data_IF_074981967164
#
_entry.id   IF_074981967164
#
_cell.length_a   1.000
_cell.length_b   1.000
_cell.length_c   1.000
_cell.angle_alpha   90.00
_cell.angle_beta   90.00
_cell.angle_gamma   90.00
#
_symmetry.space_group_name_H-M   'P 1'
#
loop_
_entity.id
_entity.type
_entity.pdbx_description
1 polymer ?
#
# COMPACT_ATOMS: atom_id res chain seq x y z
N UNK A 1 8.79 13.45 -0.94
CA UNK A 1 8.55 12.19 -0.06
C UNK A 1 6.79 12.80 0.15
N UNK A 2 6.39 11.93 0.55
CA UNK A 2 5.05 11.99 1.26
C UNK A 2 4.70 10.21 2.06
N UNK A 3 4.39 9.99 3.34
CA UNK A 3 4.48 9.23 3.79
C UNK A 3 3.39 9.15 4.92
N UNK A 4 2.89 7.96 5.19
CA UNK A 4 1.31 7.71 5.57
C UNK A 4 1.65 5.94 6.40
N UNK A 5 0.59 6.24 7.60
CA UNK A 5 0.91 4.57 8.21
C UNK A 5 -1.00 4.38 8.09
N UNK A 6 -0.72 3.25 8.36
CA UNK A 6 -2.07 2.42 8.19
C UNK A 6 -2.04 1.30 9.12
N UNK A 7 -3.54 0.79 10.04
CA UNK A 7 -3.53 -0.08 10.38
C UNK A 7 -4.88 -0.97 9.93
N UNK A 8 -4.30 -2.21 9.32
CA UNK A 8 -5.44 -3.36 8.96
C UNK A 8 -6.36 -3.29 9.55
N UNK A 9 -7.89 -3.45 8.86
CA UNK A 9 -9.11 -3.33 9.70
C UNK A 9 -9.56 -5.02 9.05
N UNK A 10 -9.21 -5.23 8.10
CA UNK A 10 -10.16 -6.57 7.36
C UNK A 10 -9.07 -7.85 7.62
N UNK A 11 -9.89 -8.72 7.89
CA UNK A 11 -10.09 -9.72 8.76
C UNK A 11 -9.10 -10.72 8.22
N UNK A 12 -9.00 -10.31 7.01
CA UNK A 12 -8.14 -11.35 6.09
C UNK A 12 -6.71 -10.85 6.18
N UNK A 13 -6.38 -9.24 6.31
CA UNK A 13 -5.10 -8.40 6.01
C UNK A 13 -5.20 -7.88 4.44
N UNK A 14 -4.27 -7.72 4.09
CA UNK A 14 -3.66 -8.18 2.35
C UNK A 14 -3.69 -8.94 1.70
N UNK A 15 -4.35 -9.58 1.37
CA UNK A 15 -4.98 -10.63 0.58
C UNK A 15 -5.33 -10.44 -1.11
N UNK A 16 -5.26 -11.52 -1.75
CA UNK A 16 -5.23 -11.16 -3.33
C UNK A 16 -5.78 -10.28 -4.01
N UNK A 17 -7.03 -10.13 -3.42
CA UNK A 17 -7.82 -9.50 -3.99
C UNK A 17 -7.76 -7.63 -3.90
N UNK A 18 -7.65 -7.30 -2.95
CA UNK A 18 -6.90 -5.83 -2.48
C UNK A 18 -5.89 -6.17 -3.07
N UNK A 19 -4.78 -6.59 -2.85
CA UNK A 19 -3.30 -6.48 -3.02
C UNK A 19 -3.34 -6.18 -4.72
N UNK A 20 -4.11 -6.81 -5.54
CA UNK A 20 -3.82 -6.90 -7.17
C UNK A 20 -4.67 -5.34 -7.45
N UNK A 21 -5.63 -5.16 -6.68
CA UNK A 21 -6.65 -3.71 -6.52
C UNK A 21 -5.53 -2.79 -6.12
N UNK A 22 -4.80 -2.49 -5.28
CA UNK A 22 -3.84 -1.73 -4.73
C UNK A 22 -2.51 -1.35 -5.88
N UNK A 23 -2.48 -2.49 -6.43
CA UNK A 23 -1.73 -2.67 -7.68
C UNK A 23 -1.94 -1.96 -9.23
N UNK A 24 -3.03 -1.90 -9.44
CA UNK A 24 -3.78 -1.12 -10.56
C UNK A 24 -3.50 0.33 -10.38
N UNK A 25 -3.95 1.01 -8.84
CA UNK A 25 -4.05 2.09 -8.21
C UNK A 25 -2.73 2.25 -8.76
N UNK A 26 -1.55 1.97 -7.67
CA UNK A 26 -0.50 2.05 -7.57
C UNK A 26 0.30 2.58 -9.23
N UNK A 27 -0.16 1.73 -9.93
CA UNK A 27 0.08 2.12 -11.64
C UNK A 27 -0.52 3.04 -12.31
N UNK A 28 -1.21 4.17 -11.94
CA UNK A 28 -1.88 4.83 -12.43
C UNK A 28 -1.02 6.58 -12.55
N UNK A 29 -0.25 6.12 -11.22
CA UNK A 29 0.19 7.30 -10.86
C UNK A 29 2.06 7.10 -11.41
N UNK A 30 2.89 8.11 -11.66
CA UNK A 30 4.06 8.18 -12.26
C UNK A 30 5.14 8.01 -10.61
N UNK A 31 4.59 8.33 -9.91
CA UNK A 31 5.25 8.33 -8.29
C UNK A 31 5.42 6.75 -7.60
N UNK A 32 6.95 6.33 -7.43
CA UNK A 32 7.22 5.06 -6.43
C UNK A 32 6.40 5.46 -5.28
N UNK A 33 5.17 4.49 -4.91
CA UNK A 33 4.59 4.18 -3.90
C UNK A 33 4.96 2.41 -2.85
N UNK A 34 5.67 2.90 -2.03
CA UNK A 34 6.34 1.68 -1.32
C UNK A 34 5.87 1.09 -0.08
N UNK A 35 5.37 0.23 0.14
CA UNK A 35 4.34 -0.32 1.36
C UNK A 35 5.56 -1.02 2.56
N UNK A 36 5.24 -0.85 3.26
CA UNK A 36 6.49 -1.75 4.41
C UNK A 36 5.79 -2.15 5.65
N UNK A 37 6.09 -3.23 6.34
CA UNK A 37 6.26 -4.07 7.55
C UNK A 37 7.15 -4.47 8.38
N UNK A 38 7.74 -3.21 9.32
CA UNK A 38 8.25 -3.72 10.10
C UNK A 38 9.95 -3.72 9.51
N UNK A 39 10.77 -4.23 9.15
CA UNK A 39 11.82 -4.65 8.18
C UNK A 39 11.43 -4.99 7.32
N UNK A 40 10.46 -5.42 6.12
CA UNK A 40 10.03 -5.82 5.01
C UNK A 40 9.53 -4.68 4.23
N UNK A 41 9.59 -4.66 3.15
CA UNK A 41 8.82 -3.66 2.06
C UNK A 41 9.15 -4.13 0.64
N UNK A 42 8.39 -3.50 -0.04
CA UNK A 42 7.75 -3.57 -0.96
C UNK A 42 7.04 -2.78 -2.30
N UNK A 43 7.25 -2.98 -3.49
CA UNK A 43 6.71 -1.83 -4.49
C UNK A 43 5.61 -2.32 -4.64
N UNK A 44 4.49 -1.37 -4.75
CA UNK A 44 3.08 -1.46 -4.48
C UNK A 44 2.83 -2.14 -6.10
N UNK A 45 3.49 -1.69 -7.06
CA UNK A 45 3.17 -2.20 -8.39
C UNK A 45 3.54 -3.70 -8.75
N UNK A 46 4.22 -4.50 -7.63
CA UNK A 46 4.44 -5.80 -7.64
C UNK A 46 3.59 -6.29 -6.79
N UNK A 47 2.52 -7.15 -7.22
CA UNK A 47 1.65 -8.11 -6.65
C UNK A 47 1.79 -9.05 -5.05
N UNK A 48 3.35 -9.78 -5.92
CA UNK A 48 3.65 -10.81 -4.94
C UNK A 48 4.83 -10.00 -3.89
N UNK A 49 5.76 -8.85 -4.03
CA UNK A 49 5.99 -7.43 -3.11
C UNK A 49 5.45 -7.42 -1.93
N UNK A 50 3.79 -6.89 -2.65
CA UNK A 50 2.63 -6.35 -1.43
C UNK A 50 2.39 -7.69 -0.56
N UNK A 51 1.96 -8.48 -1.34
CA UNK A 51 1.47 -9.75 -0.46
C UNK A 51 2.63 -10.40 0.57
N UNK A 52 3.61 -10.69 -0.19
CA UNK A 52 4.99 -11.06 0.51
C UNK A 52 4.75 -10.77 1.93
N UNK A 53 4.76 -9.56 2.16
CA UNK A 53 4.72 -8.93 3.48
C UNK A 53 3.74 -9.47 4.32
N UNK A 54 2.60 -10.64 4.65
CA UNK A 54 2.27 -10.98 5.21
C UNK A 54 1.04 -10.16 5.87
N UNK A 55 1.09 -8.90 5.66
CA UNK A 55 0.36 -8.59 6.56
C UNK A 55 -0.87 -8.37 7.27
N UNK A 56 -1.62 -8.54 8.51
CA UNK A 56 -2.34 -9.34 8.74
C UNK A 56 -3.37 -8.01 9.77
N UNK A 57 -4.60 -8.44 10.10
CA UNK A 57 -5.18 -7.65 10.62
C UNK A 57 -4.78 -7.38 12.11
N UNK A 58 -4.64 -5.98 12.29
CA UNK A 58 -4.22 -5.11 13.51
C UNK A 58 -2.89 -4.93 13.13
N UNK A 59 -2.40 -5.26 12.30
CA UNK A 59 -1.26 -4.84 12.25
C UNK A 59 -1.09 -3.36 11.23
N UNK A 60 -0.11 -2.89 11.35
CA UNK A 60 0.50 -1.46 10.98
C UNK A 60 1.52 -1.33 9.84
N UNK A 61 0.92 -0.95 8.78
CA UNK A 61 1.63 -0.98 7.36
C UNK A 61 2.16 0.44 7.20
N UNK A 62 2.96 0.99 6.63
CA UNK A 62 3.84 2.19 6.52
C UNK A 62 4.06 2.67 4.85
N UNK A 63 3.43 3.44 4.31
CA UNK A 63 3.61 3.93 3.00
C UNK A 63 4.68 5.14 2.77
N UNK A 64 5.32 4.73 1.95
CA UNK A 64 6.21 6.04 1.36
C UNK A 64 5.73 6.19 -0.19
N UNK A 65 6.23 7.92 -0.36
CA UNK A 65 5.41 7.72 -1.75
C UNK A 65 6.85 8.70 -2.15
N UNK A 66 6.92 9.21 -3.71
CA UNK A 66 8.08 9.56 -3.84
C UNK A 66 7.94 9.93 -5.39
N UNK A 67 7.57 11.30 -5.98
CA UNK A 67 7.68 11.26 -7.67
C UNK A 67 6.80 12.72 -7.46
N UNK A 68 6.58 13.10 -8.94
CA UNK A 68 5.96 14.66 -9.50
C UNK A 68 4.49 14.26 -8.84
N UNK A 69 3.99 13.31 -8.84
CA UNK A 69 2.37 13.27 -8.21
C UNK A 69 2.16 12.54 -6.81
N UNK A 70 3.37 13.07 -6.09
CA UNK A 70 2.92 11.65 -4.92
C UNK A 70 2.43 12.55 -3.71
N UNK A 71 1.34 14.04 -3.87
CA UNK A 71 0.34 14.33 -2.98
C UNK A 71 -0.48 13.45 -3.50
N UNK A 72 -1.06 13.14 -4.65
CA UNK A 72 -1.92 12.55 -5.26
C UNK A 72 -2.24 11.17 -4.97
N UNK A 73 -0.75 10.54 -5.13
CA UNK A 73 -0.52 9.13 -4.66
C UNK A 73 -0.98 8.81 -3.48
N UNK A 74 -0.01 9.79 -2.99
CA UNK A 74 -0.25 9.33 -1.58
C UNK A 74 -2.18 9.67 -0.61
N UNK A 75 -2.80 10.64 -1.53
CA UNK A 75 -3.68 10.40 -0.72
C UNK A 75 -4.92 9.56 -1.51
N UNK A 76 -4.42 9.28 -2.56
CA UNK A 76 -5.54 8.13 -3.54
C UNK A 76 -5.08 6.63 -2.64
N UNK A 77 -4.11 6.22 -2.29
CA UNK A 77 -3.23 5.35 -1.33
C UNK A 77 -3.97 4.98 -0.39
N UNK A 78 -4.07 6.38 0.53
CA UNK A 78 -4.43 6.11 2.11
C UNK A 78 -6.10 5.86 1.92
N UNK A 79 -6.63 6.54 1.01
CA UNK A 79 -8.32 6.28 0.62
C UNK A 79 -8.43 4.95 0.48
N UNK A 80 -7.23 4.46 -0.52
CA UNK A 80 -7.93 2.87 -0.70
C UNK A 80 -8.05 2.27 0.07
N UNK A 81 -6.49 2.75 0.99
CA UNK A 81 -6.27 1.69 2.13
C UNK A 81 -8.20 1.50 3.41
N UNK A 82 -8.26 2.75 3.67
CA UNK A 82 -9.55 2.72 4.42
C UNK A 82 -10.90 2.63 3.91
N UNK A 83 -11.03 2.22 2.54
CA UNK A 83 -12.39 1.81 1.81
C UNK A 83 -11.95 0.52 1.65
N UNK A 84 -11.07 -0.78 1.66
CA UNK A 84 -10.77 -1.71 1.54
C UNK A 84 -10.30 -2.83 2.39
N UNK A 85 -9.51 -2.15 3.37
CA UNK A 85 -8.59 -3.10 4.24
C UNK A 85 -8.60 -2.20 5.81
#
# INVERSE_FOLDING_TARGET
MKSFSYVLQDAEGIHARPAGELVKLAKTFSSKVVIAKGAKSGDCRKIFAVMGLGAKQGEEVNFTVEGEDEEAAAAASEEFMKANL
#
